data_IF_896134152181
#
_entry.id   IF_896134152181
#
_cell.length_a   1.000
_cell.length_b   1.000
_cell.length_c   1.000
_cell.angle_alpha   90.00
_cell.angle_beta   90.00
_cell.angle_gamma   90.00
#
_symmetry.space_group_name_H-M   'P 1'
#
loop_
_entity.id
_entity.type
_entity.pdbx_description
1 polymer ?
#
# COMPACT_ATOMS: atom_id res chain seq x y z
N UNK A 1 -30.47 28.98 17.40
CA UNK A 1 -30.05 28.03 17.77
C UNK A 1 -30.32 26.58 16.52
N UNK A 2 -30.87 27.03 15.74
CA UNK A 2 -30.97 25.88 14.89
C UNK A 2 -29.91 24.95 13.65
N UNK A 3 -28.96 26.35 13.58
CA UNK A 3 -27.75 26.24 13.12
C UNK A 3 -26.73 25.39 13.36
N UNK A 4 -27.04 25.72 15.02
CA UNK A 4 -25.50 24.98 15.79
C UNK A 4 -26.11 23.44 16.06
N UNK A 5 -27.11 23.25 16.38
CA UNK A 5 -27.69 21.44 15.96
C UNK A 5 -27.35 20.93 14.79
N UNK A 6 -27.36 21.88 13.65
CA UNK A 6 -26.86 21.23 12.34
C UNK A 6 -25.88 21.22 12.80
N UNK A 7 -24.77 21.76 12.50
CA UNK A 7 -23.32 22.28 12.73
C UNK A 7 -22.96 20.51 13.23
N UNK A 8 -23.41 20.13 14.68
CA UNK A 8 -23.08 19.14 15.38
C UNK A 8 -23.69 17.67 14.86
N UNK A 9 -25.16 17.94 14.00
CA UNK A 9 -25.13 16.65 13.17
C UNK A 9 -23.78 16.16 12.24
N UNK A 10 -23.72 17.72 11.43
CA UNK A 10 -22.30 17.26 10.44
C UNK A 10 -21.50 16.75 11.44
N UNK A 11 -21.12 17.69 11.90
CA UNK A 11 -19.68 16.70 12.44
C UNK A 11 -19.76 15.22 13.06
N UNK A 12 -21.02 14.88 13.73
CA UNK A 12 -21.91 13.36 14.00
C UNK A 12 -21.28 12.98 13.00
N UNK A 13 -21.54 13.12 11.89
CA UNK A 13 -21.90 12.66 10.29
C UNK A 13 -20.51 12.63 10.48
N UNK A 14 -19.28 12.94 9.81
CA UNK A 14 -18.18 13.56 9.78
C UNK A 14 -16.99 12.76 10.07
N UNK A 15 -17.27 12.37 11.77
CA UNK A 15 -17.12 11.66 12.76
C UNK A 15 -15.07 12.15 12.38
N UNK A 16 -14.50 11.02 12.10
CA UNK A 16 -12.82 11.21 12.17
C UNK A 16 -12.45 11.62 10.18
N UNK A 17 -13.54 11.83 9.56
CA UNK A 17 -13.03 11.90 8.41
C UNK A 17 -12.96 13.54 7.90
N UNK A 18 -12.29 13.82 6.49
CA UNK A 18 -11.91 15.14 6.33
C UNK A 18 -13.27 15.47 5.65
N UNK A 19 -14.16 14.78 5.26
CA UNK A 19 -15.42 15.07 4.30
C UNK A 19 -16.01 14.13 4.47
N UNK A 20 -17.73 14.54 3.50
CA UNK A 20 -18.23 13.29 3.23
C UNK A 20 -19.37 13.38 2.55
N UNK A 21 -20.25 12.96 1.52
CA UNK A 21 -21.14 13.31 -0.03
C UNK A 21 -22.59 13.66 1.18
N UNK A 22 -23.16 14.56 0.76
CA UNK A 22 -24.85 14.85 0.89
C UNK A 22 -25.37 13.83 0.32
N UNK A 23 -25.22 13.39 -0.48
CA UNK A 23 -26.36 12.17 -0.95
C UNK A 23 -26.02 10.65 -0.73
N UNK A 24 -24.49 10.26 -0.17
CA UNK A 24 -24.04 9.18 0.29
C UNK A 24 -23.04 9.51 1.71
N UNK A 25 -23.41 9.54 2.45
CA UNK A 25 -22.44 9.94 3.93
C UNK A 25 -21.21 9.31 4.37
N UNK A 26 -21.23 7.85 3.78
CA UNK A 26 -20.04 6.89 3.51
C UNK A 26 -18.81 7.49 2.76
N UNK A 27 -19.06 8.21 1.82
CA UNK A 27 -18.11 7.82 0.77
C UNK A 27 -17.56 9.75 0.72
N UNK A 28 -16.43 9.84 0.53
CA UNK A 28 -15.42 11.10 0.62
C UNK A 28 -15.28 11.48 -0.35
N UNK A 29 -14.92 12.90 -0.66
CA UNK A 29 -14.78 14.24 -1.31
C UNK A 29 -13.20 13.60 -1.66
N UNK A 30 -12.87 13.03 -3.25
CA UNK A 30 -11.57 12.34 -3.64
C UNK A 30 -11.43 12.96 -5.04
N UNK A 31 -9.73 13.18 -5.25
CA UNK A 31 -9.29 13.80 -6.69
C UNK A 31 -9.27 12.51 -7.47
N UNK A 32 -10.22 12.38 -8.52
CA UNK A 32 -9.87 11.44 -9.24
C UNK A 32 -8.97 11.53 -10.26
N UNK A 33 -8.23 10.55 -10.84
CA UNK A 33 -7.32 10.08 -11.72
C UNK A 33 -8.33 10.67 -13.03
N UNK A 34 -9.35 9.72 -13.02
CA UNK A 34 -10.26 10.12 -14.82
C UNK A 34 -10.96 11.13 -14.85
N UNK A 35 -10.59 12.54 -14.48
CA UNK A 35 -10.93 14.09 -14.32
C UNK A 35 -11.53 14.30 -15.78
N UNK A 36 -13.16 14.00 -16.04
CA UNK A 36 -13.26 14.23 -17.57
C UNK A 36 -13.31 16.20 -17.84
N UNK A 37 -13.83 16.64 -16.68
CA UNK A 37 -13.61 17.87 -16.91
C UNK A 37 -12.16 18.29 -16.95
N UNK A 38 -11.00 17.95 -16.39
CA UNK A 38 -9.71 18.59 -16.37
C UNK A 38 -9.70 19.85 -15.09
N UNK A 39 -10.75 19.18 -14.43
CA UNK A 39 -10.79 21.04 -13.64
C UNK A 39 -10.38 20.82 -11.93
N UNK A 40 -10.13 19.50 -11.57
CA UNK A 40 -9.27 18.95 -10.70
C UNK A 40 -10.40 18.88 -9.39
N UNK A 41 -11.82 18.50 -9.79
CA UNK A 41 -12.81 18.91 -9.16
C UNK A 41 -12.95 17.59 -7.85
N UNK A 42 -12.95 17.75 -6.64
CA UNK A 42 -13.35 16.74 -5.63
C UNK A 42 -14.40 15.88 -5.92
N UNK A 43 -14.34 14.55 -6.34
CA UNK A 43 -15.90 13.82 -6.62
C UNK A 43 -16.33 12.80 -4.55
N UNK A 44 -17.17 12.69 -4.85
CA UNK A 44 -17.16 11.59 -3.67
C UNK A 44 -17.45 10.03 -4.24
N UNK A 45 -16.16 9.63 -3.23
CA UNK A 45 -15.84 8.50 -3.93
C UNK A 45 -15.22 7.12 -2.45
N UNK A 46 -15.14 6.07 -2.84
CA UNK A 46 -14.20 5.45 -1.96
C UNK A 46 -13.03 4.96 -2.31
N UNK A 47 -11.76 4.97 -1.71
CA UNK A 47 -10.90 4.42 -1.90
C UNK A 47 -11.34 2.84 -2.26
N UNK A 48 -10.62 2.30 -3.35
CA UNK A 48 -11.06 0.59 -3.43
C UNK A 48 -9.40 0.11 -3.37
N UNK A 49 -9.44 -0.57 -2.16
CA UNK A 49 -8.16 -1.32 -2.39
C UNK A 49 -8.07 -3.07 -2.96
N UNK A 50 -7.62 -3.49 -3.22
CA UNK A 50 -7.82 -4.93 -3.85
C UNK A 50 -6.10 -5.87 -3.34
N UNK A 51 -6.78 -7.37 -2.72
CA UNK A 51 -5.58 -8.28 -3.15
C UNK A 51 -6.01 -9.08 -4.22
N UNK A 52 -4.44 -8.91 -5.13
CA UNK A 52 -4.88 -10.19 -6.16
C UNK A 52 -3.62 -11.01 -5.73
N UNK A 53 -3.98 -12.64 -6.32
CA UNK A 53 -2.93 -13.36 -6.57
C UNK A 53 -2.99 -14.41 -7.82
N UNK A 54 -2.01 -14.43 -8.90
CA UNK A 54 -2.82 -15.15 -10.06
C UNK A 54 -3.12 -14.49 -10.67
N UNK A 55 -3.73 -13.16 -10.66
CA UNK A 55 -4.77 -12.19 -10.96
C UNK A 55 -5.95 -12.73 -10.66
N UNK A 56 -6.03 -13.27 -9.53
CA UNK A 56 -7.48 -13.58 -8.81
C UNK A 56 -8.35 -12.40 -7.97
N UNK A 57 -9.42 -11.79 -7.16
CA UNK A 57 -9.27 -11.09 -6.35
C UNK A 57 -9.19 -12.22 -5.29
N UNK A 58 -8.43 -11.59 -4.09
CA UNK A 58 -8.32 -12.53 -2.82
C UNK A 58 -8.90 -11.83 -1.75
N UNK A 59 -8.72 -10.35 -1.27
CA UNK A 59 -9.23 -9.55 -0.68
C UNK A 59 -9.93 -7.96 -1.48
N UNK A 60 -10.57 -7.73 -0.85
CA UNK A 60 -10.51 -5.74 -1.08
C UNK A 60 -11.64 -5.41 -0.05
N UNK A 61 -11.34 -3.84 0.13
CA UNK A 61 -12.11 -3.23 1.22
C UNK A 61 -11.86 -1.45 0.47
N UNK A 62 -13.08 -1.14 0.83
CA UNK A 62 -13.18 0.29 0.61
C UNK A 62 -12.90 1.64 1.90
N UNK A 63 -12.14 2.14 1.47
CA UNK A 63 -11.87 3.14 2.49
C UNK A 63 -12.18 4.55 2.69
N UNK A 64 -12.69 5.96 3.30
CA UNK A 64 -12.71 6.83 3.07
C UNK A 64 -11.65 8.22 3.33
N UNK A 65 -9.82 7.46 3.23
CA UNK A 65 -8.95 7.75 3.29
C UNK A 65 -8.67 8.06 1.57
N UNK A 66 -8.46 9.67 0.99
CA UNK A 66 -8.27 9.71 0.11
C UNK A 66 -6.32 9.33 -0.28
N UNK A 67 -6.16 9.08 0.09
CA UNK A 67 -4.50 8.48 0.31
C UNK A 67 -4.17 7.31 0.63
N UNK A 68 -3.21 6.27 0.36
CA UNK A 68 -3.53 4.80 0.07
C UNK A 68 -2.56 4.60 1.70
N UNK A 69 -1.43 4.97 2.32
CA UNK A 69 -0.73 4.80 3.49
C UNK A 69 -1.23 4.30 4.95
N UNK A 70 -3.26 5.19 4.91
CA UNK A 70 -3.75 4.46 6.19
C UNK A 70 -4.34 3.41 6.03
N UNK A 71 -4.64 3.11 4.69
CA UNK A 71 -5.38 1.54 4.44
C UNK A 71 -4.78 0.29 4.26
N UNK A 72 -3.60 0.66 4.61
CA UNK A 72 -2.29 -0.42 4.06
C UNK A 72 -2.80 -1.55 6.00
N UNK A 73 -2.85 -1.20 7.44
CA UNK A 73 -2.91 -2.29 7.97
C UNK A 73 -4.70 -2.10 8.11
N UNK A 74 -5.16 -1.32 8.44
CA UNK A 74 -6.63 -2.20 8.14
C UNK A 74 -7.07 -3.40 6.83
N UNK A 75 -6.46 -2.97 5.83
CA UNK A 75 -6.81 -3.93 4.94
C UNK A 75 -6.01 -5.60 5.26
N UNK A 76 -4.72 -5.01 5.62
CA UNK A 76 -3.87 -6.56 5.93
C UNK A 76 -5.11 -7.50 7.23
N UNK A 77 -5.56 -6.09 8.15
CA UNK A 77 -6.01 -7.16 9.10
C UNK A 77 -7.43 -7.59 8.57
N UNK A 78 -8.07 -6.79 7.65
CA UNK A 78 -9.48 -7.44 7.41
C UNK A 78 -9.36 -8.80 6.53
N UNK A 79 -7.96 -9.06 5.97
CA UNK A 79 -7.74 -10.40 4.91
C UNK A 79 -7.39 -11.15 6.68
N UNK A 80 -6.72 -10.86 7.75
CA UNK A 80 -6.53 -11.83 8.55
C UNK A 80 -7.49 -12.27 9.35
N UNK A 81 -8.80 -11.19 9.56
CA UNK A 81 -9.70 -11.44 10.00
C UNK A 81 -10.80 -12.74 9.50
N UNK A 82 -10.60 -12.49 7.82
CA UNK A 82 -11.67 -13.56 7.15
C UNK A 82 -11.01 -14.46 6.79
N UNK A 83 -9.64 -14.86 6.88
CA UNK A 83 -8.64 -15.89 6.46
C UNK A 83 -8.33 -16.50 7.91
N UNK A 84 -7.99 -16.42 9.15
CA UNK A 84 -7.26 -16.41 10.24
C UNK A 84 -5.97 -16.44 9.98
N UNK A 85 -5.04 -16.11 8.89
CA UNK A 85 -3.44 -15.70 8.57
C UNK A 85 -3.42 -14.64 8.29
N UNK A 86 -2.39 -13.90 8.30
CA UNK A 86 -1.49 -12.73 7.48
C UNK A 86 -0.47 -13.67 6.47
N UNK A 87 -0.78 -12.62 5.54
CA UNK A 87 0.42 -12.84 4.15
C UNK A 87 1.78 -13.13 4.95
N UNK A 88 2.23 -13.76 4.08
CA UNK A 88 3.87 -14.25 3.59
C UNK A 88 4.50 -13.01 3.67
N UNK A 89 3.92 -12.45 2.43
CA UNK A 89 4.46 -11.25 1.97
C UNK A 89 3.74 -10.60 0.90
N UNK A 90 3.80 -9.08 1.03
CA UNK A 90 3.51 -7.99 0.64
C UNK A 90 4.28 -7.48 -0.37
N UNK A 91 3.03 -7.53 -1.68
CA UNK A 91 4.04 -6.28 -2.71
C UNK A 91 2.81 -5.18 -2.92
N UNK A 92 3.50 -3.98 -2.79
CA UNK A 92 3.08 -2.86 -2.98
C UNK A 92 3.45 -1.51 -3.79
N UNK A 93 2.42 -0.62 -3.59
CA UNK A 93 3.10 0.74 -4.58
C UNK A 93 3.68 1.71 -3.29
N UNK A 94 4.28 2.57 -3.79
CA UNK A 94 4.75 3.53 -2.56
C UNK A 94 4.16 4.59 -2.25
N UNK A 95 2.96 4.13 -2.05
CA UNK A 95 1.74 5.01 -1.55
C UNK A 95 1.75 4.39 0.08
N UNK A 96 2.04 3.17 0.07
CA UNK A 96 2.28 2.25 0.93
C UNK A 96 3.83 2.17 2.00
N UNK A 97 4.47 2.98 1.71
CA UNK A 97 5.77 2.71 1.96
C UNK A 97 5.80 3.80 3.35
N UNK A 98 5.35 3.78 4.41
CA UNK A 98 5.42 4.28 5.82
C UNK A 98 6.45 3.46 6.84
N UNK A 99 6.91 4.29 7.61
CA UNK A 99 7.31 3.74 9.17
C UNK A 99 6.17 2.98 10.09
N UNK A 100 5.08 3.39 9.73
CA UNK A 100 4.24 2.54 10.76
C UNK A 100 3.93 0.86 9.53
N UNK A 101 3.95 1.26 8.31
CA UNK A 101 3.49 0.14 7.76
C UNK A 101 4.72 -0.79 7.74
N UNK A 102 6.14 -0.22 7.87
CA UNK A 102 6.99 -1.31 7.68
C UNK A 102 7.24 -1.76 9.33
N UNK A 103 6.90 -0.82 10.42
CA UNK A 103 6.70 -1.49 11.85
C UNK A 103 5.71 -2.70 11.67
N UNK A 104 4.73 -2.80 11.75
CA UNK A 104 3.64 -3.58 11.07
C UNK A 104 4.03 -4.60 10.41
N UNK A 105 4.39 -4.60 9.31
CA UNK A 105 4.91 -5.74 8.73
C UNK A 105 6.24 -6.88 9.37
N UNK A 106 7.06 -5.86 9.87
CA UNK A 106 8.37 -6.32 10.59
C UNK A 106 7.92 -7.05 11.83
N UNK A 107 7.01 -6.69 12.55
CA UNK A 107 6.29 -7.51 13.88
C UNK A 107 5.57 -8.12 13.81
N UNK A 108 5.40 -8.12 12.60
CA UNK A 108 4.11 -9.90 12.07
C UNK A 108 4.49 -10.49 11.21
N UNK A 109 5.97 -10.23 10.75
CA UNK A 109 6.89 -11.62 10.22
C UNK A 109 6.37 -11.27 8.37
N UNK A 110 5.88 -10.41 7.92
CA UNK A 110 5.38 -10.22 6.52
C UNK A 110 6.82 -9.39 5.88
N UNK A 111 6.85 -10.06 5.30
CA UNK A 111 8.20 -9.98 3.96
C UNK A 111 7.79 -8.29 3.23
N UNK A 112 8.25 -7.13 3.26
CA UNK A 112 7.76 -6.26 2.77
C UNK A 112 8.33 -5.65 1.29
N UNK A 113 7.84 -6.39 -0.12
CA UNK A 113 8.15 -6.17 -1.12
C UNK A 113 7.58 -4.42 -1.51
N UNK A 114 7.28 -3.71 -0.39
CA UNK A 114 6.54 -2.37 -0.48
C UNK A 114 7.76 -0.88 -0.99
N UNK A 115 7.28 -0.58 -2.14
CA UNK A 115 8.06 1.20 -2.31
C UNK A 115 8.14 1.73 -1.52
N UNK A 116 9.28 2.58 -0.30
CA UNK A 116 8.98 4.09 -0.61
C UNK A 116 9.24 5.02 -1.77
N UNK A 117 8.38 6.11 -1.33
CA UNK A 117 8.03 7.25 -2.59
C UNK A 117 9.66 8.18 -3.36
N UNK A 118 10.92 7.39 -2.58
CA UNK A 118 11.89 8.20 -3.19
C UNK A 118 12.60 6.85 -4.13
N UNK A 119 12.60 5.63 -3.71
CA UNK A 119 13.20 4.72 -4.14
C UNK A 119 13.63 4.71 -5.74
N UNK A 120 13.05 5.51 -6.79
CA UNK A 120 13.41 5.09 -7.54
C UNK A 120 14.05 6.50 -8.15
N UNK A 121 13.99 7.63 -7.41
CA UNK A 121 14.34 8.49 -7.32
C UNK A 121 15.52 8.67 -7.13
N UNK A 122 16.19 7.97 -5.78
CA UNK A 122 17.77 8.12 -5.33
C UNK A 122 18.53 7.25 -6.15
N UNK A 123 18.00 6.04 -7.29
CA UNK A 123 18.77 5.49 -8.14
C UNK A 123 19.94 6.45 -9.24
N UNK A 124 19.00 7.32 -9.50
CA UNK A 124 19.24 9.11 -10.69
C UNK A 124 20.52 8.98 -10.42
N UNK A 125 21.90 9.41 -10.85
CA UNK A 125 23.21 9.98 -11.17
C UNK A 125 23.09 11.00 -10.78
N UNK A 126 22.08 12.01 -10.71
CA UNK A 126 22.08 13.29 -10.32
C UNK A 126 21.79 13.31 -8.72
N UNK A 127 20.47 12.36 -7.87
CA UNK A 127 20.67 12.28 -6.79
C UNK A 127 21.72 11.57 -6.06
N UNK A 128 22.46 10.83 -6.23
CA UNK A 128 23.63 10.23 -5.69
C UNK A 128 24.60 11.19 -5.93
N UNK A 129 24.87 11.66 -6.52
CA UNK A 129 25.44 12.77 -6.36
C UNK A 129 25.46 14.44 -5.97
N UNK A 130 24.29 14.64 -5.53
CA UNK A 130 24.04 15.67 -5.06
C UNK A 130 24.77 15.88 -3.04
N UNK A 131 25.54 16.09 -2.88
CA UNK A 131 26.09 16.03 -1.67
C UNK A 131 25.18 16.92 -0.63
N UNK A 132 24.44 17.75 -1.08
CA UNK A 132 23.46 18.65 0.03
C UNK A 132 22.50 17.93 0.11
N UNK A 133 22.31 16.72 -0.59
CA UNK A 133 21.13 16.20 0.30
C UNK A 133 21.38 14.98 2.00
N UNK A 134 20.28 15.60 2.65
CA UNK A 134 20.28 14.60 3.77
C UNK A 134 20.72 13.19 3.66
N UNK A 135 20.07 12.36 2.70
CA UNK A 135 20.47 10.85 2.78
C UNK A 135 21.91 10.78 2.16
N UNK A 136 22.14 11.44 1.56
CA UNK A 136 23.65 11.33 0.90
C UNK A 136 24.59 12.16 1.98
N UNK A 137 24.41 12.56 3.45
CA UNK A 137 25.28 13.00 4.38
C UNK A 137 26.37 11.65 5.27
N UNK A 138 27.22 12.05 5.56
CA UNK A 138 28.13 10.88 5.97
C UNK A 138 27.07 10.74 7.58
N UNK A 139 26.84 9.55 8.22
CA UNK A 139 26.69 10.02 9.45
C UNK A 139 27.41 9.00 10.14
N UNK A 140 27.91 9.47 11.27
CA UNK A 140 29.06 8.36 12.60
C UNK A 140 27.99 7.70 13.43
N UNK A 141 27.35 6.40 13.40
CA UNK A 141 26.92 6.14 14.41
C UNK A 141 27.39 5.61 16.10
N UNK A 142 28.54 5.80 15.76
CA UNK A 142 29.23 5.39 17.01
C UNK A 142 28.99 7.01 17.85
N UNK A 143 29.61 8.24 17.30
CA UNK A 143 29.83 9.55 17.75
C UNK A 143 28.46 10.70 17.49
N UNK A 144 27.38 9.78 16.77
CA UNK A 144 26.05 10.32 16.99
C UNK A 144 26.21 11.81 16.06
N UNK A 145 26.59 11.66 14.82
CA UNK A 145 26.54 12.83 14.49
C UNK A 145 26.66 13.07 12.92
N UNK A 146 26.41 13.99 11.95
CA UNK A 146 26.57 14.21 10.37
C UNK A 146 27.58 14.82 10.18
N UNK A 147 28.05 14.62 8.83
CA UNK A 147 29.09 15.80 8.22
C UNK A 147 28.33 16.29 7.34
N UNK A 148 28.68 17.34 7.38
CA UNK A 148 27.81 18.64 6.14
C UNK A 148 28.47 18.95 4.91
N UNK A 149 28.14 18.87 4.25
CA UNK A 149 28.97 19.27 2.56
C UNK A 149 30.24 20.31 2.59
N UNK A 150 30.49 21.40 3.84
CA UNK A 150 31.69 21.65 3.93
C UNK A 150 32.48 21.08 4.97
N UNK A 151 32.08 20.08 5.41
CA UNK A 151 32.87 19.00 6.61
C UNK A 151 32.70 19.18 7.48
N UNK A 152 32.04 20.61 8.33
CA UNK A 152 31.80 20.30 9.69
C UNK A 152 30.71 19.34 10.41
N UNK A 153 31.26 19.08 11.43
CA UNK A 153 30.23 18.34 12.27
C UNK A 153 28.97 18.82 12.66
N UNK A 154 27.39 18.32 12.23
CA UNK A 154 26.65 18.17 13.00
C UNK A 154 25.65 17.36 13.96
N UNK A 155 26.08 17.84 15.42
CA UNK A 155 25.74 17.04 16.51
C UNK A 155 24.14 17.56 16.78
N UNK A 156 24.07 16.32 17.34
CA UNK A 156 22.49 16.10 17.77
C UNK A 156 22.06 17.32 19.26
N UNK A 157 20.87 17.40 18.62
CA UNK A 157 20.49 18.73 19.74
C UNK A 157 19.07 18.23 20.09
N UNK A 158 18.74 17.63 19.50
CA UNK A 158 17.14 17.26 20.60
C UNK A 158 16.53 15.50 20.02
N UNK A 159 15.19 15.48 20.53
CA UNK A 159 14.31 14.70 19.89
C UNK A 159 13.53 14.70 19.73
N UNK A 160 12.47 15.29 18.50
CA UNK A 160 11.17 15.51 18.41
C UNK A 160 10.08 14.17 18.39
N UNK A 161 8.77 14.11 18.40
CA UNK A 161 7.83 13.09 18.19
C UNK A 161 6.74 13.85 17.02
N UNK A 162 6.54 13.03 16.12
CA UNK A 162 5.56 13.11 15.43
C UNK A 162 4.57 12.47 15.28
N UNK A 163 3.33 12.72 15.16
CA UNK A 163 1.83 11.83 15.38
C UNK A 163 1.38 11.76 13.90
N UNK A 164 1.01 10.65 13.43
CA UNK A 164 0.40 10.38 12.18
C UNK A 164 -1.06 10.73 12.30
N UNK A 165 -1.97 10.65 11.94
CA UNK A 165 -3.57 11.04 11.58
C UNK A 165 -4.02 10.24 12.24
N UNK A 166 -3.68 8.91 12.24
CA UNK A 166 -3.72 7.49 12.64
C UNK A 166 -3.60 7.03 13.99
N UNK A 167 -2.39 8.02 14.62
CA UNK A 167 -2.25 7.79 15.97
C UNK A 167 -0.80 7.51 16.06
N UNK A 168 -0.12 6.94 15.11
CA UNK A 168 1.52 6.61 15.51
C UNK A 168 1.91 7.93 15.46
N UNK A 169 3.47 6.79 16.32
CA UNK A 169 4.36 8.38 16.83
C UNK A 169 5.54 8.43 16.60
N UNK A 170 6.40 8.51 15.36
CA UNK A 170 7.71 8.40 14.86
C UNK A 170 8.54 9.48 15.69
N UNK A 171 9.75 8.86 16.26
CA UNK A 171 10.74 9.16 16.93
C UNK A 171 11.44 9.99 16.15
N UNK A 172 11.97 11.47 15.89
CA UNK A 172 12.82 12.07 14.75
C UNK A 172 14.19 12.66 15.94
N UNK A 173 15.18 12.26 15.49
CA UNK A 173 16.30 12.93 15.93
C UNK A 173 16.55 14.65 15.11
N UNK A 174 16.86 15.80 15.58
CA UNK A 174 17.32 16.21 15.16
C UNK A 174 18.89 16.91 15.21
N UNK A 175 19.36 17.18 14.04
CA UNK A 175 20.69 17.92 14.27
C UNK A 175 21.14 19.33 13.95
N UNK A 176 22.20 19.80 14.36
CA UNK A 176 22.29 20.97 13.69
C UNK A 176 23.77 21.24 13.63
N UNK A 177 24.08 21.97 11.91
CA UNK A 177 25.64 22.24 12.25
C UNK A 177 26.03 23.09 13.14
N UNK A 178 27.47 23.35 13.59
CA UNK A 178 27.76 24.39 14.40
C UNK A 178 28.04 25.80 14.21
N UNK A 179 28.23 26.08 12.92
CA UNK A 179 28.73 27.36 12.15
C UNK A 179 28.50 27.63 11.03
N UNK A 180 27.03 28.41 10.10
CA UNK A 180 26.89 28.54 8.86
C UNK A 180 27.37 29.81 8.52
N UNK A 181 27.30 30.67 9.28
CA UNK A 181 27.44 31.83 8.81
C UNK A 181 29.19 31.77 7.79
N UNK A 182 28.84 32.97 6.79
CA UNK A 182 29.53 32.99 5.62
C UNK A 182 30.02 31.78 4.69
N UNK A 183 29.47 30.73 5.27
CA UNK A 183 29.89 29.37 4.43
C UNK A 183 29.98 29.49 2.70
N UNK A 184 30.43 29.16 1.95
CA UNK A 184 30.34 29.53 0.64
C UNK A 184 29.80 28.56 0.29
N UNK A 185 29.50 27.62 0.19
CA UNK A 185 28.27 26.54 0.68
C UNK A 185 26.29 26.95 0.51
N UNK A 186 26.90 27.57 1.35
CA UNK A 186 25.48 28.11 2.24
C UNK A 186 24.25 28.25 0.94
N UNK A 187 24.06 28.88 -0.12
CA UNK A 187 23.25 29.23 -0.97
C UNK A 187 22.72 27.89 -2.01
N UNK A 188 23.79 26.57 -1.90
CA UNK A 188 23.42 25.42 -2.16
C UNK A 188 23.06 24.57 -0.97
N UNK A 189 23.40 24.92 0.12
CA UNK A 189 23.06 23.72 1.32
C UNK A 189 21.67 23.60 1.88
N UNK A 190 21.12 25.58 2.32
CA UNK A 190 20.20 25.02 2.80
C UNK A 190 19.68 27.00 2.94
N UNK A 191 18.52 27.35 3.19
CA UNK A 191 17.73 28.43 2.80
C UNK A 191 17.32 29.22 4.10
N UNK A 192 17.63 28.17 5.84
CA UNK A 192 17.32 29.08 7.33
C UNK A 192 18.16 30.62 7.05
N UNK A 193 17.97 31.35 8.02
CA UNK A 193 18.68 32.15 8.50
C UNK A 193 19.74 31.72 9.50
N UNK A 194 19.45 31.04 10.36
CA UNK A 194 20.05 30.10 11.14
C UNK A 194 21.19 28.90 10.54
N UNK A 195 21.77 28.55 11.20
CA UNK A 195 22.47 27.15 11.55
C UNK A 195 21.38 26.36 10.57
N UNK A 196 22.17 25.29 9.71
CA UNK A 196 21.18 23.93 9.15
C UNK A 196 21.09 23.15 9.76
N UNK A 197 19.66 22.86 10.28
CA UNK A 197 19.52 21.75 11.08
C UNK A 197 18.59 20.74 9.62
N UNK A 198 18.30 19.34 10.25
CA UNK A 198 18.41 18.32 9.76
C UNK A 198 17.23 17.70 10.62
N UNK A 199 16.31 16.82 10.28
CA UNK A 199 15.49 15.85 10.65
C UNK A 199 15.79 14.81 10.49
N UNK A 200 15.88 13.76 11.01
CA UNK A 200 16.46 12.60 10.70
C UNK A 200 15.44 11.52 11.70
N UNK A 201 15.00 10.21 10.96
CA UNK A 201 13.80 9.49 11.28
C UNK A 201 14.81 8.03 10.99
N UNK A 202 15.53 7.55 12.39
CA UNK A 202 16.70 6.97 12.02
C UNK A 202 15.59 5.44 11.86
N UNK A 203 14.96 5.20 12.98
CA UNK A 203 14.10 3.49 12.53
C UNK A 203 13.51 3.47 11.24
N UNK A 204 13.07 4.77 10.07
CA UNK A 204 12.54 4.72 8.78
C UNK A 204 13.47 4.13 8.03
N UNK A 205 14.24 4.94 8.36
CA UNK A 205 15.72 4.55 7.76
C UNK A 205 16.40 3.50 7.80
N UNK A 206 16.14 2.76 8.78
CA UNK A 206 16.56 1.17 8.67
C UNK A 206 15.59 0.32 7.75
N UNK A 207 14.55 0.73 8.22
CA UNK A 207 13.27 0.03 7.35
C UNK A 207 13.75 0.41 5.80
N UNK A 208 13.65 1.34 5.42
CA UNK A 208 14.32 1.83 4.00
C UNK A 208 15.59 0.79 3.54
N UNK A 209 16.37 0.59 4.57
CA UNK A 209 17.85 -0.21 3.92
C UNK A 209 16.84 -1.53 3.82
N UNK A 210 16.38 -2.12 4.63
CA UNK A 210 16.31 -3.40 4.35
C UNK A 210 15.29 -3.39 3.28
N UNK A 211 14.05 -2.37 3.05
CA UNK A 211 13.29 -2.88 1.93
C UNK A 211 14.10 -2.36 1.00
N UNK A 212 15.09 -1.67 0.85
CA UNK A 212 15.63 -1.29 -0.44
C UNK A 212 16.84 -2.98 -1.14
N UNK A 213 16.93 -3.75 0.21
CA UNK A 213 17.97 -5.07 -0.72
C UNK A 213 17.01 -5.84 -0.57
N UNK A 214 15.93 -5.84 -0.16
CA UNK A 214 14.63 -6.98 -0.63
C UNK A 214 14.23 -6.35 -2.12
N UNK A 215 13.92 -5.44 -2.16
CA UNK A 215 13.36 -5.22 -3.66
C UNK A 215 14.21 -5.09 -4.66
N UNK A 216 15.96 -5.06 -4.22
CA UNK A 216 16.86 -5.62 -5.27
C UNK A 216 17.53 -7.16 -5.15
N UNK A 217 16.76 -7.82 -4.52
CA UNK A 217 16.76 -8.96 -4.73
C UNK A 217 16.24 -9.73 -5.24
N UNK A 218 16.70 -10.77 -5.95
CA UNK A 218 16.00 -11.54 -7.58
C UNK A 218 14.63 -11.74 -7.47
N UNK A 219 14.30 -11.61 -6.00
CA UNK A 219 12.95 -11.99 -5.77
C UNK A 219 11.79 -10.62 -6.32
N UNK A 220 12.26 -9.91 -5.40
CA UNK A 220 12.45 -8.63 -5.50
C UNK A 220 12.26 -7.82 -6.71
N UNK A 221 13.33 -8.30 -8.19
CA UNK A 221 13.14 -8.01 -9.31
C UNK A 221 12.06 -8.75 -9.50
N UNK A 222 11.53 -9.89 -9.48
CA UNK A 222 10.59 -10.87 -9.68
C UNK A 222 8.95 -10.44 -9.61
N UNK A 223 9.02 -10.09 -8.27
CA UNK A 223 7.77 -9.02 -8.17
C UNK A 223 7.53 -7.85 -8.82
N UNK A 224 8.69 -7.12 -9.13
CA UNK A 224 8.70 -5.64 -9.83
C UNK A 224 7.74 -6.23 -11.23
N UNK A 225 8.22 -6.99 -11.78
CA UNK A 225 8.01 -7.38 -13.21
C UNK A 225 7.31 -8.28 -13.30
N UNK A 226 6.14 -8.32 -12.48
CA UNK A 226 5.04 -9.57 -12.27
C UNK A 226 3.60 -8.40 -12.11
N UNK A 227 4.33 -7.60 -12.28
CA UNK A 227 3.15 -6.41 -11.26
C UNK A 227 2.36 -5.56 -12.87
N UNK A 228 2.88 -5.66 -13.55
CA UNK A 228 1.81 -5.13 -14.81
C UNK A 228 0.77 -5.91 -15.39
N UNK A 229 1.28 -7.40 -14.56
CA UNK A 229 0.71 -9.37 -15.25
C UNK A 229 -0.51 -8.94 -13.78
N UNK A 230 -0.11 -8.96 -12.57
CA UNK A 230 -1.05 -9.11 -11.39
C UNK A 230 -1.66 -8.43 -10.95
N UNK A 231 -1.71 -7.17 -10.58
CA UNK A 231 -2.98 -6.00 -9.94
C UNK A 231 -3.33 -5.00 -10.61
N UNK A 232 -2.43 -4.71 -12.13
CA UNK A 232 -2.85 -3.83 -12.91
C UNK A 232 -3.30 -4.17 -14.16
N UNK A 233 -3.14 -5.77 -14.29
CA UNK A 233 -4.27 -6.07 -15.13
C UNK A 233 -5.32 -6.57 -14.65
N UNK A 234 -5.77 -6.85 -13.42
CA UNK A 234 -6.98 -7.06 -12.79
C UNK A 234 -7.94 -6.05 -12.84
N UNK A 235 -6.98 -4.70 -12.29
CA UNK A 235 -7.73 -3.13 -12.68
C UNK A 235 -8.20 -3.02 -13.95
N UNK A 236 -7.43 -3.20 -15.17
CA UNK A 236 -7.39 -2.78 -16.33
C UNK A 236 -8.56 -4.37 -16.83
N UNK A 237 -8.60 -5.12 -16.49
CA UNK A 237 -9.69 -5.80 -17.07
C UNK A 237 -11.21 -5.63 -16.43
N UNK A 238 -11.09 -4.96 -15.00
CA UNK A 238 -12.24 -4.47 -14.42
C UNK A 238 -12.98 -3.61 -15.41
N UNK A 239 -11.97 -2.20 -15.53
CA UNK A 239 -12.17 -1.36 -15.95
C UNK A 239 -12.63 -1.09 -17.49
N UNK A 240 -11.45 -1.41 -18.67
CA UNK A 240 -11.63 -1.66 -19.68
C UNK A 240 -12.55 -2.68 -20.25
N UNK A 241 -12.80 -4.07 -19.82
CA UNK A 241 -13.28 -5.36 -19.97
C UNK A 241 -14.82 -5.40 -19.86
N UNK A 242 -14.74 -5.19 -18.48
CA UNK A 242 -15.54 -5.53 -18.01
C UNK A 242 -16.86 -4.40 -17.47
N UNK A 243 -16.46 -2.86 -18.01
CA UNK A 243 -16.80 -1.49 -18.06
C UNK A 243 -17.65 -1.31 -16.85
N UNK A 244 -16.42 -2.16 -15.43
CA UNK A 244 -16.58 -1.12 -14.27
C UNK A 244 -15.84 -0.28 -13.54
N UNK A 245 -16.88 1.17 -14.41
CA UNK A 245 -15.46 2.38 -13.92
C UNK A 245 -16.58 3.04 -12.81
N UNK A 246 -17.93 2.80 -12.05
CA UNK A 246 -18.47 3.16 -11.21
C UNK A 246 -19.34 2.49 -10.10
N UNK A 247 -19.51 2.98 -8.97
CA UNK A 247 -20.14 2.34 -8.40
C UNK A 247 -21.84 2.75 -8.46
N UNK A 248 -22.56 1.74 -8.90
CA UNK A 248 -24.19 1.39 -9.06
C UNK A 248 -25.12 2.05 -7.76
N UNK A 249 -24.36 1.70 -6.31
CA UNK A 249 -24.79 2.05 -5.21
C UNK A 249 -24.16 3.43 -4.21
N UNK A 250 -25.10 3.61 -3.73
CA UNK A 250 -25.14 4.39 -2.41
C UNK A 250 -24.75 3.42 -0.83
N UNK A 251 -24.01 3.90 -0.01
CA UNK A 251 -24.10 2.95 1.29
C UNK A 251 -22.51 1.96 1.13
N UNK A 252 -21.50 2.57 1.77
CA UNK A 252 -20.29 1.18 1.97
C UNK A 252 -21.01 -0.14 2.04
N UNK A 253 -22.00 -0.67 2.54
CA UNK A 253 -22.05 -1.62 2.70
C UNK A 253 -22.87 -2.54 1.27
N UNK A 254 -23.61 -1.43 0.37
CA UNK A 254 -24.17 -1.73 -0.83
C UNK A 254 -23.04 -1.63 -1.81
N UNK A 255 -22.22 -0.74 -2.04
CA UNK A 255 -21.42 -1.06 -2.73
C UNK A 255 -20.17 -2.25 -2.59
N UNK A 256 -19.92 -2.66 -1.02
CA UNK A 256 -19.40 -3.64 -1.22
C UNK A 256 -19.68 -4.83 -1.63
N UNK A 257 -21.26 -5.17 -1.20
CA UNK A 257 -22.35 -6.25 -2.15
C UNK A 257 -21.90 -6.29 -3.59
N UNK A 258 -22.10 -5.42 -3.99
CA UNK A 258 -21.98 -5.02 -5.61
C UNK A 258 -20.57 -5.62 -6.09
N UNK A 259 -19.60 -4.98 -5.68
CA UNK A 259 -18.14 -5.32 -5.70
C UNK A 259 -18.08 -6.70 -5.22
N UNK A 260 -18.38 -7.39 -4.49
CA UNK A 260 -18.30 -8.77 -4.02
C UNK A 260 -18.50 -9.69 -5.39
N UNK A 261 -20.24 -9.48 -5.79
CA UNK A 261 -20.67 -10.09 -6.61
C UNK A 261 -19.83 -10.06 -8.13
N UNK A 262 -19.19 -8.83 -7.87
CA UNK A 262 -18.28 -8.59 -9.66
C UNK A 262 -17.27 -9.21 -8.99
N UNK A 263 -16.37 -9.43 -8.01
CA UNK A 263 -15.18 -10.15 -7.53
C UNK A 263 -15.22 -11.67 -8.01
N UNK A 264 -16.66 -12.42 -7.73
CA UNK A 264 -16.69 -13.63 -7.45
C UNK A 264 -17.00 -13.73 -9.20
N UNK A 265 -17.48 -13.21 -10.07
CA UNK A 265 -18.14 -13.48 -11.79
C UNK A 265 -17.02 -13.36 -12.43
N UNK A 266 -16.14 -12.63 -11.82
CA UNK A 266 -14.62 -12.58 -12.56
C UNK A 266 -13.89 -13.48 -12.32
N UNK A 267 -13.65 -14.31 -10.62
CA UNK A 267 -12.71 -15.21 -10.71
C UNK A 267 -13.29 -16.45 -11.18
N UNK A 268 -14.49 -16.70 -10.88
CA UNK A 268 -15.33 -17.70 -11.54
C UNK A 268 -15.22 -17.81 -13.44
N UNK A 269 -15.38 -16.61 -13.92
CA UNK A 269 -14.89 -16.43 -15.24
C UNK A 269 -13.31 -17.32 -15.61
N UNK A 270 -12.86 -16.54 -14.79
CA UNK A 270 -11.23 -17.07 -15.04
C UNK A 270 -10.96 -18.33 -14.70
N UNK A 271 -11.42 -19.27 -13.92
CA UNK A 271 -11.35 -20.20 -13.58
C UNK A 271 -11.58 -20.98 -14.60
N UNK A 272 -12.78 -20.90 -14.91
CA UNK A 272 -13.57 -21.45 -16.03
C UNK A 272 -12.26 -21.32 -17.18
N UNK A 273 -11.96 -20.39 -18.20
CA UNK A 273 -10.55 -20.38 -18.83
C UNK A 273 -9.76 -21.14 -18.64
N UNK A 274 -9.01 -21.10 -17.42
CA UNK A 274 -8.20 -21.76 -17.01
C UNK A 274 -8.70 -23.30 -17.22
N UNK A 275 -9.32 -23.67 -16.51
CA UNK A 275 -9.71 -25.16 -17.17
C UNK A 275 -10.14 -25.65 -18.64
N UNK A 276 -10.71 -24.63 -19.11
CA UNK A 276 -10.79 -24.68 -20.68
C UNK A 276 -9.22 -24.82 -21.70
N UNK A 277 -8.70 -23.76 -21.21
CA UNK A 277 -7.21 -23.93 -21.80
C UNK A 277 -5.80 -25.41 -21.33
N UNK A 278 -6.01 -25.69 -19.83
CA UNK A 278 -5.93 -26.79 -19.57
C UNK A 278 -6.59 -28.10 -20.97
N UNK A 279 -7.43 -28.35 -20.68
CA UNK A 279 -8.10 -29.42 -21.04
C UNK A 279 -8.07 -29.48 -23.04
N UNK A 280 -7.53 -28.01 -23.51
CA UNK A 280 -7.06 -28.10 -24.87
C UNK A 280 -5.89 -28.81 -24.78
N UNK A 281 -5.26 -28.25 -24.22
CA UNK A 281 -3.57 -28.60 -24.43
C UNK A 281 -3.47 -30.37 -23.35
N UNK A 282 -4.46 -30.93 -23.16
CA UNK A 282 -4.17 -32.46 -22.41
C UNK A 282 -4.73 -33.31 -23.57
N UNK A 283 -3.76 -34.56 -24.30
CA UNK A 283 -4.16 -35.22 -25.01
C UNK A 283 -5.59 -36.21 -24.98
N UNK A 284 -5.89 -36.45 -25.78
CA UNK A 284 -7.71 -37.31 -25.91
C UNK A 284 -7.51 -38.00 -25.07
N UNK A 285 -6.51 -39.02 -24.51
CA UNK A 285 -6.44 -40.54 -23.48
C UNK A 285 -6.38 -40.34 -22.26
N UNK A 286 -6.86 -39.06 -21.57
CA UNK A 286 -6.65 -38.77 -20.42
C UNK A 286 -8.28 -37.95 -19.80
N UNK A 287 -9.38 -38.35 -20.82
CA UNK A 287 -10.39 -37.83 -20.63
C UNK A 287 -11.39 -38.14 -19.92
N UNK A 288 -11.49 -38.97 -19.72
CA UNK A 288 -12.61 -40.44 -18.74
C UNK A 288 -12.33 -40.11 -17.63
N UNK A 289 -11.01 -40.27 -16.87
CA UNK A 289 -10.84 -40.75 -15.74
C UNK A 289 -10.90 -39.02 -14.87
N UNK A 290 -10.46 -37.94 -15.26
CA UNK A 290 -10.74 -36.74 -14.72
C UNK A 290 -12.21 -36.07 -14.21
N UNK A 291 -13.11 -36.55 -15.17
CA UNK A 291 -14.38 -36.18 -15.12
C UNK A 291 -15.11 -37.12 -13.49
N UNK A 292 -14.72 -38.40 -13.44
CA UNK A 292 -14.71 -38.94 -12.39
C UNK A 292 -14.23 -38.63 -10.99
N UNK A 293 -12.93 -37.63 -11.23
CA UNK A 293 -12.00 -37.66 -10.12
C UNK A 293 -12.94 -36.29 -9.20
N UNK A 294 -13.66 -35.54 -10.09
CA UNK A 294 -14.34 -34.25 -9.63
C UNK A 294 -15.41 -33.99 -9.18
N UNK A 295 -16.46 -35.07 -9.82
CA UNK A 295 -17.75 -35.66 -9.16
C UNK A 295 -17.27 -36.06 -7.62
N UNK A 296 -16.14 -37.44 -7.61
CA UNK A 296 -15.80 -37.23 -6.46
C UNK A 296 -15.22 -36.51 -5.31
N UNK A 297 -14.67 -35.36 -5.80
CA UNK A 297 -14.25 -34.18 -5.48
C UNK A 297 -15.43 -33.53 -4.39
N UNK A 298 -16.36 -32.92 -4.63
CA UNK A 298 -17.02 -32.20 -4.91
C UNK A 298 -18.24 -32.85 -4.06
N UNK A 299 -18.80 -34.53 -3.69
CA UNK A 299 -19.48 -35.26 -3.25
C UNK A 299 -18.23 -35.50 -1.48
N UNK A 300 -17.00 -35.45 -1.71
CA UNK A 300 -16.14 -35.48 -0.56
C UNK A 300 -16.28 -34.46 0.06
N UNK A 301 -16.36 -33.18 -0.28
CA UNK A 301 -16.42 -31.49 0.18
C UNK A 301 -17.22 -31.56 1.28
N UNK A 302 -18.82 -31.76 0.86
CA UNK A 302 -20.00 -31.99 1.85
C UNK A 302 -19.71 -32.82 2.71
N UNK A 303 -18.84 -34.23 3.04
CA UNK A 303 -19.05 -34.93 3.64
C UNK A 303 -17.66 -34.81 4.86
N UNK A 304 -16.68 -33.72 4.85
CA UNK A 304 -15.86 -33.70 5.37
C UNK A 304 -15.49 -32.08 6.00
N UNK A 305 -16.75 -31.46 6.10
CA UNK A 305 -16.64 -30.33 7.09
C UNK A 305 -16.60 -30.33 8.86
N UNK A 306 -15.37 -31.55 8.75
CA UNK A 306 -14.34 -30.72 9.97
C UNK A 306 -12.99 -31.48 9.17
N UNK A 307 -11.98 -30.79 9.79
CA UNK A 307 -10.59 -31.02 9.78
C UNK A 307 -10.08 -31.01 8.44
N UNK A 308 -9.96 -29.70 7.84
CA UNK A 308 -8.31 -28.98 7.33
C UNK A 308 -7.41 -29.14 7.58
N UNK A 309 -6.64 -30.21 7.30
CA UNK A 309 -4.94 -30.09 7.38
C UNK A 309 -4.42 -29.63 6.06
N UNK A 310 -3.51 -28.32 7.11
CA UNK A 310 -2.65 -27.47 6.26
C UNK A 310 -1.67 -28.42 5.15
N UNK A 311 -1.75 -27.99 4.26
CA UNK A 311 -0.56 -27.78 3.11
C UNK A 311 -0.45 -27.15 1.70
N UNK A 312 -1.79 -27.11 0.85
CA UNK A 312 -1.82 -27.17 -0.48
C UNK A 312 -1.90 -25.29 -0.79
N UNK A 313 -2.22 -24.39 0.42
CA UNK A 313 -2.23 -22.92 -0.13
C UNK A 313 -1.35 -22.61 0.03
N UNK A 314 0.28 -22.11 -0.75
CA UNK A 314 1.48 -21.79 -0.63
C UNK A 314 0.53 -19.78 0.01
N UNK A 315 1.39 -19.42 1.04
CA UNK A 315 0.85 -18.60 1.86
C UNK A 315 0.35 -17.17 0.76
N UNK A 316 -0.71 -16.65 0.76
CA UNK A 316 -1.22 -16.19 -0.73
C UNK A 316 -0.48 -14.42 -0.21
N UNK A 317 -0.03 -14.26 -1.54
CA UNK A 317 0.70 -12.90 -1.73
C UNK A 317 -0.50 -11.35 -1.58
N UNK A 318 -0.44 -10.61 -1.01
CA UNK A 318 -0.98 -9.75 -0.88
C UNK A 318 -0.48 -8.81 -2.14
N UNK A 319 -1.22 -8.24 -3.09
CA UNK A 319 -0.69 -7.25 -4.12
C UNK A 319 -1.40 -5.85 -3.89
N UNK A 320 -1.21 -5.08 -3.94
CA UNK A 320 -2.24 -3.66 -3.41
C UNK A 320 -1.81 -2.75 -3.97
#
# INVERSE_FOLDING_TARGET
MPKLEEYEKHLKTLGSRNSYSKTDPDATFMRMKEDHMMNGQLKPAYNVQIGTENQFFTHYDFYPNPTDTLTFIPFVNGFSERYGLLPAKTVADSGYGSEENYEFMETNEIEPFVKYNYFHKEQKRSFKNNGFLVQNLYYNAHEDYFVCPMGQHMEKTGTTERKTDNGYISKISVYEAKNCQDCPLRCLCHKAKENRRIEVNHNLNRHKHKVRELLNSEEGLLHRSRRPIEPEAVFGQTKSNKHYNRFRHFDKDKVMMDFAIFAIAFNLGKMYRKTENINKNTPKTVKNTQLCVLIFFVVQYTKKSAEFTRNDFSNPEIAA
#
